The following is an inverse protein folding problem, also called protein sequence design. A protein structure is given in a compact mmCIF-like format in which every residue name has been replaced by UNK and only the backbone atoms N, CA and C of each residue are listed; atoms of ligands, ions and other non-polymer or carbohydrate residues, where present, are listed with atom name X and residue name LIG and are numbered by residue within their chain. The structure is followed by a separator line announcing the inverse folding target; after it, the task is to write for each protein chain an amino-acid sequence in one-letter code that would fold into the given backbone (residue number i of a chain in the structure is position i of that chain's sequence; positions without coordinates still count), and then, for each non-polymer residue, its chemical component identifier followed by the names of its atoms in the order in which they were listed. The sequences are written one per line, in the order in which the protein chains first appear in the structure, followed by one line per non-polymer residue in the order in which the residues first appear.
data_IF_521375427930
#
_entry.id   IF_521375427930
#
_cell.length_a   1.000
_cell.length_b   1.000
_cell.length_c   1.000
_cell.angle_alpha   90.00
_cell.angle_beta   90.00
_cell.angle_gamma   90.00
#
_symmetry.space_group_name_H-M   'P 1'
#
loop_
_entity.id
_entity.type
_entity.pdbx_description
1 polymer ?
#
# COMPACT_ATOMS: atom_id res chain seq x y z
N UNK A 1 28.62 69.06 2.87
CA UNK A 1 28.05 68.26 3.60
C UNK A 1 27.24 67.56 3.46
N UNK A 2 26.19 67.99 2.06
CA UNK A 2 25.40 67.25 1.66
C UNK A 2 25.30 65.42 0.62
N UNK A 3 26.61 65.05 0.60
CA UNK A 3 26.17 63.67 -0.32
C UNK A 3 26.84 62.67 1.20
N UNK A 4 26.67 62.94 1.90
CA UNK A 4 26.80 61.65 2.88
C UNK A 4 25.41 61.44 3.31
N UNK A 5 24.30 62.28 3.59
CA UNK A 5 23.19 61.80 4.26
C UNK A 5 22.34 61.35 3.03
N UNK A 6 22.37 61.35 1.62
CA UNK A 6 21.60 60.41 1.21
C UNK A 6 21.82 58.79 0.68
N UNK A 7 23.24 58.94 0.85
CA UNK A 7 23.78 57.44 0.88
C UNK A 7 23.21 56.32 1.83
N UNK A 8 22.78 57.03 3.12
CA UNK A 8 22.31 56.13 4.22
C UNK A 8 21.12 55.53 4.11
N UNK A 9 20.22 56.73 3.51
CA UNK A 9 19.05 56.86 3.06
C UNK A 9 18.84 55.74 2.12
N UNK A 10 19.48 55.65 1.05
CA UNK A 10 19.13 54.74 0.06
C UNK A 10 19.58 53.22 0.30
N UNK A 11 20.86 53.15 1.07
CA UNK A 11 21.52 51.62 1.76
C UNK A 11 20.02 50.90 2.73
N UNK A 12 19.58 52.21 3.85
CA UNK A 12 18.60 51.36 4.57
C UNK A 12 17.19 51.09 3.72
N UNK A 13 16.90 52.10 2.54
CA UNK A 13 15.86 51.63 2.20
C UNK A 13 15.90 50.03 1.17
N UNK A 14 17.37 49.83 0.44
CA UNK A 14 17.81 48.72 -0.18
C UNK A 14 17.70 47.71 0.64
N UNK A 15 17.96 47.30 2.41
CA UNK A 15 18.07 46.47 2.68
C UNK A 15 16.29 46.44 3.50
N UNK A 16 15.82 47.25 3.74
CA UNK A 16 14.29 46.80 4.21
C UNK A 16 13.53 46.87 3.11
N UNK A 17 13.90 46.88 1.73
CA UNK A 17 13.05 46.25 0.44
C UNK A 17 13.71 44.73 0.34
N UNK A 18 14.81 44.28 1.19
CA UNK A 18 15.44 42.72 0.58
C UNK A 18 14.67 41.99 1.39
N UNK A 19 14.92 42.53 2.63
CA UNK A 19 14.27 41.83 3.94
C UNK A 19 12.88 41.33 3.58
N UNK A 20 11.66 42.86 3.50
CA UNK A 20 10.76 42.45 2.86
C UNK A 20 10.01 41.67 1.91
N UNK A 21 11.45 41.21 0.95
CA UNK A 21 11.01 40.56 -0.28
C UNK A 21 11.46 39.25 0.26
N UNK A 22 12.78 39.14 1.40
CA UNK A 22 13.03 37.95 1.58
C UNK A 22 11.76 37.39 2.36
N UNK A 23 10.94 37.71 3.89
CA UNK A 23 9.72 37.63 4.35
C UNK A 23 8.75 36.97 3.42
N UNK A 24 8.29 37.86 2.47
CA UNK A 24 7.42 37.33 1.47
C UNK A 24 7.68 36.33 0.58
N UNK A 25 8.64 35.68 0.44
CA UNK A 25 9.56 34.49 -0.12
C UNK A 25 9.14 33.28 0.79
N UNK A 26 9.78 33.23 2.09
CA UNK A 26 9.27 32.82 3.24
C UNK A 26 8.47 32.33 3.15
N UNK A 27 6.96 33.33 3.55
CA UNK A 27 5.73 33.11 3.33
C UNK A 27 5.45 32.17 2.27
N UNK A 28 5.50 32.52 1.41
CA UNK A 28 4.86 31.75 -0.40
C UNK A 28 5.43 30.45 0.00
N UNK A 29 6.60 30.37 0.36
CA UNK A 29 7.18 28.92 0.68
C UNK A 29 6.13 28.20 1.55
N UNK A 30 5.89 29.24 2.77
CA UNK A 30 5.32 28.01 3.94
C UNK A 30 3.86 27.92 3.82
N UNK A 31 3.07 28.61 3.02
CA UNK A 31 2.21 28.75 1.95
C UNK A 31 1.56 28.16 1.25
N UNK A 32 2.75 27.39 0.06
CA UNK A 32 3.01 26.43 -0.61
C UNK A 32 3.24 25.08 -0.32
N UNK A 33 3.97 25.23 0.74
CA UNK A 33 4.10 23.80 1.64
C UNK A 33 2.81 23.66 2.36
N UNK A 34 2.15 24.61 3.18
CA UNK A 34 0.93 24.14 3.64
C UNK A 34 -0.36 23.59 2.45
N UNK A 35 -0.13 24.33 1.70
CA UNK A 35 -0.92 23.86 0.46
C UNK A 35 -0.67 22.31 -0.09
N UNK A 36 0.36 21.98 -0.33
CA UNK A 36 1.12 20.64 -0.93
C UNK A 36 0.40 19.92 0.24
N UNK A 37 0.66 19.94 1.67
CA UNK A 37 0.33 19.14 3.10
C UNK A 37 -1.19 19.15 2.71
N UNK A 38 -1.70 19.99 2.85
CA UNK A 38 -3.37 19.81 2.81
C UNK A 38 -4.24 19.13 1.48
N UNK A 39 -3.70 18.98 0.36
CA UNK A 39 -3.66 18.15 -0.68
C UNK A 39 -3.27 16.66 -0.63
N UNK A 40 -1.90 16.76 -0.20
CA UNK A 40 -1.41 15.26 0.24
C UNK A 40 -2.85 14.50 1.25
N UNK A 41 -2.95 15.03 2.38
CA UNK A 41 -3.84 14.30 3.21
C UNK A 41 -5.04 14.62 2.46
N UNK A 42 -5.63 15.13 1.60
CA UNK A 42 -7.04 14.76 0.68
C UNK A 42 -8.17 15.33 1.50
N UNK A 43 -8.42 16.27 2.56
CA UNK A 43 -9.51 16.21 3.30
C UNK A 43 -10.46 16.94 2.19
N UNK A 44 -10.32 17.37 1.08
CA UNK A 44 -11.64 17.74 -0.03
C UNK A 44 -12.58 16.60 -0.44
N UNK A 45 -11.40 15.18 -0.36
CA UNK A 45 -12.02 14.17 -0.64
C UNK A 45 -13.12 13.77 -0.42
N UNK A 46 -12.79 13.65 1.33
CA UNK A 46 -14.33 13.30 2.35
C UNK A 46 -16.00 13.81 1.52
N UNK A 47 -15.44 14.74 0.89
CA UNK A 47 -17.29 15.68 0.35
C UNK A 47 -17.09 14.84 -1.35
N UNK A 48 -16.55 14.13 -1.99
CA UNK A 48 -16.49 13.60 -3.01
C UNK A 48 -17.59 12.60 -3.04
N UNK A 49 -18.70 12.66 -3.78
CA UNK A 49 -19.21 11.28 -3.88
C UNK A 49 -18.70 9.78 -4.49
N UNK A 50 -17.98 10.25 -5.86
CA UNK A 50 -16.84 9.03 -6.06
C UNK A 50 -16.03 8.53 -4.86
N UNK A 51 -15.23 8.86 -4.39
CA UNK A 51 -14.80 8.43 -2.96
C UNK A 51 -15.81 7.31 -2.48
N UNK A 52 -16.33 7.68 -2.29
CA UNK A 52 -17.61 6.97 -1.22
C UNK A 52 -18.18 5.60 -2.01
N UNK A 53 -18.11 5.95 -3.78
CA UNK A 53 -18.88 5.10 -4.36
C UNK A 53 -18.03 4.00 -4.47
N UNK A 54 -16.58 4.48 -4.48
CA UNK A 54 -15.27 3.22 -4.52
C UNK A 54 -15.04 2.69 -3.39
N UNK A 55 -15.26 3.49 -1.99
CA UNK A 55 -15.01 2.82 -0.51
C UNK A 55 -16.53 2.08 -0.74
N UNK A 56 -17.70 2.32 -1.25
CA UNK A 56 -18.67 0.96 -0.87
C UNK A 56 -18.38 -0.21 -1.75
N UNK A 57 -17.57 0.12 -3.09
CA UNK A 57 -17.26 -1.33 -3.71
C UNK A 57 -16.17 -1.73 -3.02
N UNK A 58 -14.73 -1.05 -2.65
CA UNK A 58 -13.93 -1.67 -1.85
C UNK A 58 -14.59 -2.68 -0.55
N UNK A 59 -15.83 -2.03 -0.01
CA UNK A 59 -16.48 -2.78 1.10
C UNK A 59 -17.13 -4.05 0.76
N UNK A 60 -17.92 -4.37 -0.28
CA UNK A 60 -18.83 -5.20 -0.79
C UNK A 60 -18.03 -5.87 -1.54
N UNK A 61 -16.74 -5.70 -2.57
CA UNK A 61 -16.24 -6.57 -3.09
C UNK A 61 -15.30 -7.49 -2.01
N UNK A 62 -14.55 -7.13 -0.97
CA UNK A 62 -13.58 -7.30 -0.03
C UNK A 62 -14.70 -8.18 0.94
N UNK A 63 -15.61 -8.06 1.12
CA UNK A 63 -16.83 -9.14 1.60
C UNK A 63 -17.03 -10.38 1.13
N UNK A 64 -17.03 -10.33 -0.35
CA UNK A 64 -17.25 -11.53 -1.21
C UNK A 64 -16.25 -11.94 -1.70
N UNK A 65 -15.46 -11.32 -1.92
CA UNK A 65 -13.80 -12.20 -1.59
C UNK A 65 -13.44 -12.94 -0.67
N UNK A 66 -13.59 -12.50 0.66
CA UNK A 66 -13.19 -12.90 2.16
C UNK A 66 -14.17 -14.32 2.12
N UNK A 67 -15.73 -14.44 2.20
CA UNK A 67 -16.79 -15.18 1.76
C UNK A 67 -15.93 -16.38 0.60
N UNK A 68 -15.81 -15.90 -0.35
CA UNK A 68 -15.78 -16.93 -1.48
C UNK A 68 -14.11 -17.68 -1.51
N UNK A 69 -13.10 -16.44 -0.96
CA UNK A 69 -11.72 -16.91 -0.84
C UNK A 69 -11.63 -18.30 0.46
N UNK A 70 -11.76 -17.63 1.42
CA UNK A 70 -11.89 -18.37 2.53
C UNK A 70 -12.76 -19.42 2.50
N UNK A 71 -13.90 -20.06 1.77
CA UNK A 71 -14.77 -21.44 1.37
C UNK A 71 -13.85 -21.92 0.76
N UNK A 72 -13.35 -21.64 -0.26
CA UNK A 72 -12.73 -22.25 -0.70
C UNK A 72 -11.36 -22.68 -0.66
N UNK A 73 -10.60 -22.12 0.13
CA UNK A 73 -9.52 -22.38 1.17
C UNK A 73 -9.78 -23.63 2.10
N UNK A 74 -10.92 -23.40 2.67
CA UNK A 74 -11.89 -24.94 3.90
C UNK A 74 -11.89 -26.10 3.19
N UNK A 75 -12.40 -25.63 1.66
CA UNK A 75 -12.83 -26.75 0.88
C UNK A 75 -11.50 -26.98 0.44
N UNK A 76 -10.43 -26.92 -0.48
CA UNK A 76 -9.57 -27.55 -0.60
C UNK A 76 -8.40 -28.36 0.65
N UNK A 77 -8.87 -27.63 1.69
CA UNK A 77 -8.08 -28.49 3.04
C UNK A 77 -8.89 -29.57 3.58
N UNK A 78 -10.05 -29.71 3.40
CA UNK A 78 -11.36 -30.45 3.59
C UNK A 78 -11.67 -31.89 2.67
N UNK A 79 -10.87 -31.72 1.24
CA UNK A 79 -11.34 -32.33 0.62
C UNK A 79 -11.01 -34.07 0.22
N UNK A 80 -9.63 -34.13 1.13
CA UNK A 80 -8.94 -35.32 0.86
C UNK A 80 -8.31 -36.07 -0.13
N UNK A 81 -8.87 -35.79 -1.63
CA UNK A 81 -8.54 -36.14 -2.51
C UNK A 81 -7.39 -35.51 -3.28
N UNK A 82 -6.96 -34.66 -2.83
CA UNK A 82 -5.32 -33.89 -3.24
C UNK A 82 -4.66 -33.18 -2.44
N UNK A 83 -3.06 -33.32 -2.24
CA UNK A 83 -2.56 -32.33 -1.76
C UNK A 83 -2.93 -31.14 -1.75
N UNK A 84 -2.93 -30.16 -0.25
CA UNK A 84 -3.66 -28.86 -0.28
C UNK A 84 -2.56 -27.98 -0.26
N UNK A 85 -1.48 -28.33 -0.66
CA UNK A 85 -0.37 -27.57 -0.75
C UNK A 85 -0.37 -27.33 -1.92
N UNK A 86 -0.26 -27.65 -3.78
CA UNK A 86 -0.84 -27.32 -4.63
C UNK A 86 -2.04 -26.32 -5.04
N UNK A 87 -3.81 -26.94 -4.29
CA UNK A 87 -4.18 -26.69 -4.27
C UNK A 87 -5.16 -25.07 -4.05
N UNK A 88 -4.55 -24.84 -2.51
CA UNK A 88 -5.00 -23.70 -2.16
C UNK A 88 -4.28 -22.50 -2.91
N UNK A 89 -3.00 -22.66 -3.32
CA UNK A 89 -2.27 -21.53 -4.58
C UNK A 89 -2.81 -21.12 -5.56
N UNK A 90 -3.78 -22.03 -6.25
CA UNK A 90 -4.46 -22.12 -7.58
C UNK A 90 -5.66 -21.55 -7.25
N UNK A 91 -6.78 -22.09 -5.74
CA UNK A 91 -7.53 -21.24 -5.58
C UNK A 91 -7.35 -19.67 -5.40
N UNK A 92 -6.55 -19.48 -4.80
CA UNK A 92 -6.15 -18.01 -4.04
C UNK A 92 -5.53 -17.22 -5.92
N UNK A 93 -4.63 -17.65 -6.55
CA UNK A 93 -4.84 -17.41 -7.99
C UNK A 93 -6.02 -16.93 -8.94
N UNK A 94 -7.01 -17.82 -9.05
CA UNK A 94 -7.70 -17.67 -9.69
C UNK A 94 -9.54 -16.59 -8.93
N UNK A 95 -9.49 -17.10 -8.20
CA UNK A 95 -10.41 -15.57 -7.17
C UNK A 95 -9.40 -14.77 -6.89
N UNK A 96 -8.21 -14.56 -6.67
CA UNK A 96 -7.96 -13.20 -6.89
C UNK A 96 -7.61 -12.82 -8.37
N UNK A 97 -7.68 -13.20 -9.23
CA UNK A 97 -7.27 -12.66 -10.67
C UNK A 97 -9.23 -12.31 -11.22
N UNK A 98 -9.96 -13.00 -11.21
CA UNK A 98 -10.84 -12.53 -11.17
C UNK A 98 -11.78 -11.40 -10.16
N UNK A 99 -11.55 -10.98 -9.03
CA UNK A 99 -11.73 -10.06 -8.49
C UNK A 99 -10.58 -8.75 -9.20
N UNK A 100 -9.95 -8.75 -9.46
CA UNK A 100 -8.90 -7.98 -9.73
C UNK A 100 -9.46 -7.28 -11.12
N UNK A 101 -9.60 -8.21 -11.77
CA UNK A 101 -10.04 -7.83 -13.24
C UNK A 101 -11.34 -6.62 -13.45
N UNK A 102 -12.40 -7.10 -12.18
CA UNK A 102 -13.82 -6.40 -12.16
C UNK A 102 -13.36 -5.25 -11.29
N UNK A 103 -12.79 -5.43 -10.30
CA UNK A 103 -12.45 -4.11 -9.19
C UNK A 103 -11.68 -3.07 -9.88
N UNK A 104 -10.34 -3.61 -10.00
CA UNK A 104 -9.32 -2.59 -10.82
C UNK A 104 -10.04 -1.23 -11.32
N UNK A 105 -10.61 -1.66 -12.40
CA UNK A 105 -11.33 -0.43 -13.13
C UNK A 105 -12.53 0.42 -12.48
N UNK A 106 -12.97 -0.04 -11.11
CA UNK A 106 -14.44 0.29 -10.55
C UNK A 106 -13.77 1.30 -9.20
N UNK A 107 -12.34 0.91 -8.71
CA UNK A 107 -11.93 1.57 -7.35
C UNK A 107 -9.92 2.00 -6.95
N UNK A 108 -10.17 0.88 -8.18
CA UNK A 108 -8.20 0.58 -8.19
C UNK A 108 -7.96 -0.76 -7.61
N UNK A 109 -9.24 -1.56 -7.00
CA UNK A 109 -9.03 -3.09 -6.87
C UNK A 109 -8.14 -3.21 -5.80
N UNK A 110 -8.36 -2.68 -5.03
CA UNK A 110 -7.06 -3.07 -3.47
C UNK A 110 -7.35 -4.16 -2.89
N UNK A 111 -8.69 -4.33 -1.88
CA UNK A 111 -9.16 -5.30 -0.87
C UNK A 111 -8.44 -5.69 0.10
N UNK A 112 -7.44 -5.02 0.14
CA UNK A 112 -6.41 -5.38 1.33
C UNK A 112 -6.11 -3.74 1.73
N UNK A 113 -6.04 -3.79 3.22
CA UNK A 113 -4.85 -2.38 3.47
C UNK A 113 -3.67 -2.38 2.85
N UNK A 114 -2.63 -3.50 2.41
CA UNK A 114 -1.26 -3.36 2.37
C UNK A 114 -1.34 -2.89 0.86
N UNK A 115 -2.38 -3.01 0.18
CA UNK A 115 -2.29 -2.72 -1.46
C UNK A 115 -2.39 -1.10 -1.59
N UNK A 116 -3.57 -0.85 -0.39
CA UNK A 116 -3.95 0.65 0.36
C UNK A 116 -2.80 1.53 0.44
N UNK A 117 -2.36 0.95 1.37
CA UNK A 117 -1.25 1.72 2.19
C UNK A 117 -0.16 1.60 1.42
N UNK A 118 0.44 0.72 0.64
CA UNK A 118 1.80 1.21 -0.52
C UNK A 118 0.60 2.23 -1.52
N UNK A 119 -0.40 1.84 -1.55
CA UNK A 119 -0.36 3.03 -3.01
C UNK A 119 -0.49 4.26 -2.26
N UNK A 120 -0.84 4.85 -0.99
CA UNK A 120 -0.67 5.96 -0.26
C UNK A 120 0.56 6.57 -0.55
N UNK A 121 1.42 5.60 0.56
CA UNK A 121 3.20 5.82 0.20
C UNK A 121 3.08 6.39 -0.94
N UNK A 122 3.18 5.51 -2.13
CA UNK A 122 3.28 6.10 -3.82
C UNK A 122 2.76 7.19 -3.89
N UNK A 123 1.46 7.89 -3.07
CA UNK A 123 0.98 9.00 -3.94
C UNK A 123 0.24 8.99 -4.78
N UNK A 124 -0.35 7.51 -5.22
CA UNK A 124 -1.31 7.36 -5.81
C UNK A 124 -3.13 7.56 -5.83
N UNK A 125 -3.00 7.18 -4.41
CA UNK A 125 -3.91 7.89 -3.46
C UNK A 125 -3.61 8.47 -2.42
N UNK A 126 -4.52 9.49 -1.54
CA UNK A 126 -4.60 10.43 -1.06
C UNK A 126 -4.52 9.82 0.64
N UNK A 127 -3.89 10.26 2.17
CA UNK A 127 -3.98 9.45 2.95
C UNK A 127 -5.64 9.34 3.79
N UNK A 128 -6.69 10.26 3.24
CA UNK A 128 -7.96 10.37 3.19
C UNK A 128 -8.68 9.10 2.64
N UNK A 129 -8.59 9.23 1.53
CA UNK A 129 -8.57 7.79 0.73
C UNK A 129 -8.04 6.67 1.13
N UNK A 130 -7.39 6.39 1.51
CA UNK A 130 -6.77 5.22 2.08
C UNK A 130 -7.52 4.55 3.44
N UNK A 131 -7.47 6.00 4.04
CA UNK A 131 -7.81 5.54 5.46
C UNK A 131 -9.54 4.79 5.29
N UNK A 132 -10.35 5.63 4.87
CA UNK A 132 -11.79 5.03 4.26
C UNK A 132 -12.22 3.85 3.38
N UNK A 133 -10.70 3.30 2.55
CA UNK A 133 -10.62 2.23 2.24
C UNK A 133 -10.22 1.57 3.12
N UNK A 134 -9.58 1.75 4.08
CA UNK A 134 -8.52 0.44 5.19
C UNK A 134 -10.36 0.17 5.68
N UNK A 135 -10.90 1.38 6.17
CA UNK A 135 -11.95 1.02 6.86
C UNK A 135 -13.50 0.08 6.25
N UNK A 136 -13.36 0.50 5.13
CA UNK A 136 -14.29 0.06 4.21
C UNK A 136 -13.83 -2.08 4.00
N UNK A 137 -12.88 -2.28 4.19
CA UNK A 137 -12.31 -3.23 3.68
C UNK A 137 -12.41 -4.23 5.00
N UNK A 138 -12.10 -3.29 6.00
CA UNK A 138 -11.90 -4.22 7.32
C UNK A 138 -13.59 -4.76 7.73
N UNK A 139 -14.36 -3.72 7.14
CA UNK A 139 -16.14 -3.71 7.43
C UNK A 139 -16.84 -5.43 6.42
N UNK A 140 -15.91 -4.61 5.32
CA UNK A 140 -16.29 -5.84 4.00
C UNK A 140 -15.93 -7.17 4.54
N UNK A 141 -14.64 -7.16 5.36
CA UNK A 141 -13.91 -8.61 5.69
C UNK A 141 -14.83 -9.10 6.81
N UNK A 142 -15.29 -8.14 7.98
CA UNK A 142 -16.27 -8.69 9.15
C UNK A 142 -17.60 -9.22 8.20
N UNK A 143 -18.17 -8.47 7.06
CA UNK A 143 -19.78 -8.54 6.97
C UNK A 143 -19.22 -10.14 6.36
N UNK A 144 -18.30 -10.37 4.92
CA UNK A 144 -17.93 -11.63 4.27
C UNK A 144 -17.70 -13.02 5.55
N UNK A 145 -16.99 -12.64 6.84
CA UNK A 145 -17.09 -13.90 7.70
C UNK A 145 -18.20 -13.65 8.35
N UNK A 146 -18.89 -13.12 8.64
CA UNK A 146 -20.35 -13.08 9.06
C UNK A 146 -21.37 -14.01 8.69
N UNK A 147 -21.22 -13.83 6.94
CA UNK A 147 -21.92 -14.79 6.05
C UNK A 147 -21.54 -15.75 5.83
N UNK A 148 -20.10 -16.39 5.86
CA UNK A 148 -19.26 -17.37 6.32
C UNK A 148 -19.96 -18.24 7.25
N UNK A 149 -19.83 -17.70 8.56
CA UNK A 149 -20.42 -18.38 9.59
C UNK A 149 -22.03 -19.00 9.40
N UNK A 150 -22.26 -18.25 9.09
CA UNK A 150 -23.76 -18.69 9.28
C UNK A 150 -23.84 -19.85 7.81
N UNK A 151 -23.38 -19.84 7.09
CA UNK A 151 -23.81 -20.89 5.73
C UNK A 151 -22.48 -21.72 5.54
N UNK A 152 -21.57 -21.80 6.25
CA UNK A 152 -20.58 -23.18 6.55
C UNK A 152 -20.88 -23.92 7.64
N UNK A 153 -20.84 -25.18 7.47
CA UNK A 153 -20.83 -26.40 8.35
C UNK A 153 -20.49 -25.81 9.79
N UNK A 154 -20.99 -25.89 10.78
CA UNK A 154 -20.50 -26.27 12.27
C UNK A 154 -19.10 -26.30 12.36
N UNK A 155 -18.81 -27.99 11.92
CA UNK A 155 -17.36 -28.84 12.26
C UNK A 155 -16.59 -27.99 11.39
N UNK A 156 -16.89 -28.02 10.35
CA UNK A 156 -15.30 -27.27 9.27
C UNK A 156 -14.99 -26.32 9.84
N UNK A 157 -16.35 -25.38 10.24
CA UNK A 157 -16.24 -23.60 10.46
C UNK A 157 -15.71 -23.49 12.27
N UNK A 158 -15.35 -25.02 13.07
CA UNK A 158 -14.65 -24.65 13.98
C UNK A 158 -13.36 -25.22 14.00
N UNK A 159 -13.56 -26.67 12.66
CA UNK A 159 -12.11 -27.39 12.82
C UNK A 159 -10.95 -26.26 12.16
N UNK A 160 -11.35 -25.31 11.24
CA UNK A 160 -10.61 -24.78 9.98
C UNK A 160 -10.39 -23.10 10.89
N UNK A 161 -11.16 -23.12 11.98
CA UNK A 161 -11.57 -21.40 13.07
C UNK A 161 -12.47 -21.01 11.40
N UNK A 162 -12.91 -20.67 10.65
CA UNK A 162 -13.57 -20.09 10.05
C UNK A 162 -12.28 -20.05 8.69
N UNK A 163 -10.96 -20.46 8.16
CA UNK A 163 -10.19 -20.13 8.04
C UNK A 163 -9.35 -18.80 8.26
N UNK A 164 -9.39 -18.23 9.57
CA UNK A 164 -8.66 -17.35 9.89
C UNK A 164 -7.23 -17.56 10.15
N UNK A 165 -6.41 -16.40 10.59
CA UNK A 165 -5.16 -16.55 10.40
C UNK A 165 -4.80 -16.31 12.30
N UNK A 166 -3.95 -17.76 12.44
CA UNK A 166 -3.67 -18.39 13.58
C UNK A 166 -1.95 -18.58 13.57
N UNK A 167 -1.41 -18.25 14.84
CA UNK A 167 -0.21 -18.28 14.71
C UNK A 167 0.20 -19.77 15.95
N UNK A 168 -0.29 -19.73 16.87
CA UNK A 168 -0.30 -20.58 17.64
C UNK A 168 -1.33 -22.16 17.16
N UNK A 169 -0.89 -23.02 17.54
CA UNK A 169 -1.13 -24.40 17.19
C UNK A 169 -2.60 -24.64 18.49
N UNK A 170 -3.61 -25.19 18.43
CA UNK A 170 -4.70 -25.52 19.52
C UNK A 170 -3.89 -26.62 20.45
N UNK A 171 -3.08 -26.46 21.53
CA UNK A 171 -3.03 -27.09 22.62
C UNK A 171 -1.98 -28.20 22.19
N UNK A 172 -1.41 -28.48 21.19
CA UNK A 172 -0.89 -30.19 21.04
C UNK A 172 0.28 -30.22 19.88
N UNK A 173 0.57 -29.20 18.60
CA UNK A 173 1.03 -28.98 17.82
C UNK A 173 1.31 -28.06 18.04
N UNK A 174 3.39 -27.89 17.39
CA UNK A 174 3.81 -27.12 17.66
C UNK A 174 4.07 -25.88 16.39
N UNK A 175 2.72 -25.04 17.47
CA UNK A 175 2.42 -23.44 16.19
C UNK A 175 4.00 -22.66 15.76
N UNK A 176 3.85 -21.57 14.99
CA UNK A 176 5.02 -21.28 14.70
C UNK A 176 5.24 -19.77 15.72
N UNK A 177 6.20 -19.59 16.01
CA UNK A 177 6.79 -18.70 16.86
C UNK A 177 6.04 -16.64 16.24
N UNK A 178 5.49 -15.90 17.33
CA UNK A 178 5.24 -15.09 16.72
C UNK A 178 6.28 -14.13 16.04
N UNK A 179 7.38 -14.15 16.05
CA UNK A 179 8.39 -13.81 15.37
C UNK A 179 9.23 -14.38 14.28
N UNK A 180 8.76 -15.72 14.09
CA UNK A 180 9.16 -16.52 12.73
C UNK A 180 7.95 -16.19 11.66
N UNK A 181 6.32 -16.05 12.46
CA UNK A 181 5.26 -15.49 11.91
C UNK A 181 5.53 -14.32 11.00
N UNK A 182 6.23 -13.35 11.45
CA UNK A 182 6.66 -12.31 11.50
C UNK A 182 7.44 -12.11 10.05
N UNK A 183 8.53 -12.53 10.42
CA UNK A 183 9.47 -12.94 9.18
C UNK A 183 8.87 -13.33 7.97
N UNK A 184 8.55 -14.32 8.22
CA UNK A 184 6.83 -14.97 7.04
C UNK A 184 6.34 -13.97 6.25
N UNK A 185 5.31 -13.30 7.13
CA UNK A 185 4.82 -12.55 6.22
C UNK A 185 5.02 -11.36 5.82
N UNK A 186 6.27 -11.17 6.21
CA UNK A 186 7.15 -9.84 6.38
C UNK A 186 7.86 -10.48 4.66
N UNK A 187 8.26 -11.49 4.63
CA UNK A 187 8.90 -11.77 3.32
C UNK A 187 7.69 -12.43 1.86
N UNK A 188 6.64 -12.84 2.45
CA UNK A 188 5.95 -13.19 2.00
C UNK A 188 5.26 -12.22 0.85
N UNK A 189 5.06 -11.13 1.85
CA UNK A 189 4.27 -9.87 1.35
C UNK A 189 5.33 -9.08 0.48
N UNK A 190 6.68 -8.72 0.84
CA UNK A 190 7.43 -8.03 0.24
C UNK A 190 7.70 -9.00 -1.21
N UNK A 191 7.41 -10.44 -1.85
CA UNK A 191 7.37 -11.24 -3.20
C UNK A 191 6.66 -10.13 -3.25
N UNK A 192 5.10 -10.51 -2.57
CA UNK A 192 4.04 -9.87 -3.48
C UNK A 192 4.36 -8.51 -3.76
N UNK A 193 4.87 -7.77 -3.17
CA UNK A 193 5.09 -6.00 -3.18
C UNK A 193 5.96 -5.89 -4.75
N UNK A 194 6.83 -6.33 -4.65
CA UNK A 194 8.42 -6.60 -5.99
C UNK A 194 7.92 -6.88 -6.90
N UNK A 195 6.88 -8.27 -7.23
CA UNK A 195 6.56 -8.83 -8.25
C UNK A 195 5.50 -8.13 -9.08
N UNK A 196 4.56 -7.97 -8.00
CA UNK A 196 2.96 -7.73 -8.48
C UNK A 196 2.78 -6.34 -8.70
N UNK A 197 3.18 -5.34 -7.35
CA UNK A 197 3.11 -3.63 -7.51
C UNK A 197 4.16 -3.18 -7.73
N UNK A 198 4.73 -3.77 -8.27
CA UNK A 198 5.88 -3.12 -9.22
C UNK A 198 5.29 -3.04 -10.82
N UNK A 199 4.41 -4.12 -11.44
CA UNK A 199 3.97 -3.86 -12.52
C UNK A 199 2.78 -3.59 -12.34
N UNK A 200 1.91 -3.48 -11.48
CA UNK A 200 0.79 -3.13 -11.68
C UNK A 200 0.81 -1.13 -11.22
N UNK A 201 2.12 -0.92 -10.73
CA UNK A 201 2.59 0.73 -10.12
C UNK A 201 3.07 1.61 -11.47
N UNK A 202 3.80 0.62 -12.40
CA UNK A 202 4.61 1.53 -13.73
C UNK A 202 3.56 1.38 -14.90
N UNK A 203 2.85 2.84 -14.98
CA UNK A 203 1.68 3.02 -15.80
C UNK A 203 2.37 2.80 -17.19
N UNK A 204 3.75 2.54 -17.42
CA UNK A 204 4.21 2.36 -19.05
C UNK A 204 4.32 0.65 -19.08
N UNK A 205 4.60 0.28 -18.12
CA UNK A 205 4.54 -1.46 -18.28
C UNK A 205 2.86 -2.20 -18.23
N UNK A 206 2.73 -1.37 -17.33
CA UNK A 206 1.00 -1.61 -17.02
C UNK A 206 0.07 -0.98 -18.33
N UNK A 207 0.33 -0.21 -19.00
CA UNK A 207 -0.19 -0.03 -20.11
C UNK A 207 -0.02 -0.78 -21.30
N UNK A 208 1.31 -1.47 -21.17
CA UNK A 208 2.07 -1.87 -22.39
C UNK A 208 1.59 -3.66 -22.41
N UNK A 209 1.58 -4.13 -20.88
CA UNK A 209 0.90 -5.67 -20.72
C UNK A 209 -0.60 -5.78 -20.54
N UNK A 210 -0.79 -4.69 -20.42
CA UNK A 210 -2.27 -4.59 -20.26
C UNK A 210 -3.06 -4.76 -18.91
N UNK A 211 -4.56 -4.67 -19.19
CA UNK A 211 -5.10 -5.14 -17.00
C UNK A 211 -5.29 -6.13 -17.02
N UNK A 212 -5.58 -7.30 -18.29
CA UNK A 212 -5.58 -9.18 -18.04
C UNK A 212 -3.74 -9.42 -17.08
N UNK A 213 -2.81 -8.95 -17.93
CA UNK A 213 -2.12 -9.32 -16.89
C UNK A 213 -1.27 -9.09 -16.05
N UNK A 214 -1.31 -7.71 -16.30
CA UNK A 214 -1.11 -6.76 -14.40
C UNK A 214 -1.94 -7.70 -13.34
N UNK A 215 -3.47 -8.33 -13.73
CA UNK A 215 -3.63 -9.27 -12.77
C UNK A 215 -3.43 -10.51 -12.13
N UNK A 216 -3.02 -10.83 -14.13
CA UNK A 216 -2.16 -12.10 -14.11
C UNK A 216 -0.87 -12.22 -12.89
N UNK A 217 -0.15 -11.05 -12.97
CA UNK A 217 1.14 -11.14 -12.53
C UNK A 217 0.88 -10.68 -10.87
N UNK A 218 -0.13 -10.31 -10.46
CA UNK A 218 -0.68 -9.49 -9.01
C UNK A 218 -0.88 -11.12 -8.13
N UNK A 219 -1.95 -11.69 -9.04
CA UNK A 219 -2.62 -12.69 -8.61
C UNK A 219 -1.43 -14.21 -8.14
N UNK A 220 -0.83 -14.13 -9.21
CA UNK A 220 0.30 -15.11 -9.01
C UNK A 220 1.19 -14.89 -8.32
N UNK A 221 1.39 -13.72 -7.83
CA UNK A 221 2.87 -13.15 -6.66
C UNK A 221 1.99 -13.89 -5.66
N UNK A 222 0.98 -13.51 -5.00
CA UNK A 222 0.06 -14.06 -3.81
C UNK A 222 -0.33 -15.52 -3.94
N UNK A 223 -0.41 -16.24 -4.83
CA UNK A 223 -0.52 -17.56 -5.04
C UNK A 223 1.05 -18.00 -4.51
N UNK A 224 2.23 -18.09 -5.59
CA UNK A 224 3.46 -17.88 -4.82
C UNK A 224 3.86 -17.53 -2.86
N UNK A 225 3.28 -16.83 -3.05
CA UNK A 225 3.84 -16.23 -1.79
C UNK A 225 2.71 -17.09 -0.88
N UNK A 226 1.48 -17.91 -0.93
CA UNK A 226 1.14 -18.28 -0.32
C UNK A 226 1.69 -19.71 -0.63
N UNK A 227 1.83 -20.70 -1.63
CA UNK A 227 3.05 -21.61 -1.77
C UNK A 227 3.71 -21.87 -0.80
N UNK A 228 4.73 -20.60 -0.87
CA UNK A 228 5.83 -20.72 -0.23
C UNK A 228 5.93 -20.58 1.20
N UNK A 229 4.59 -19.69 1.50
CA UNK A 229 3.98 -20.00 3.51
C UNK A 229 4.07 -21.35 3.68
N UNK A 230 3.09 -22.27 3.06
CA UNK A 230 2.88 -23.40 3.15
C UNK A 230 4.13 -24.31 3.60
N UNK A 231 4.36 -24.53 2.07
CA UNK A 231 6.02 -25.28 2.26
C UNK A 231 6.73 -24.95 2.82
N UNK A 232 7.55 -23.91 3.60
CA UNK A 232 8.16 -23.20 4.52
C UNK A 232 7.47 -23.61 5.65
N UNK A 233 6.66 -23.30 6.14
CA UNK A 233 6.42 -23.83 7.61
C UNK A 233 5.81 -25.29 7.70
N UNK A 234 5.51 -25.94 6.77
CA UNK A 234 5.19 -27.27 6.79
C UNK A 234 4.47 -27.89 8.13
N UNK A 235 3.82 -26.59 9.11
CA UNK A 235 3.46 -27.85 10.42
C UNK A 235 1.81 -27.51 10.38
N UNK A 236 1.56 -28.17 10.72
CA UNK A 236 -0.34 -28.53 11.20
C UNK A 236 -0.73 -27.78 12.02
N UNK A 237 -1.63 -27.02 11.39
CA UNK A 237 -2.20 -25.61 12.39
C UNK A 237 -1.60 -24.45 11.84
N UNK A 238 -1.11 -24.30 10.82
CA UNK A 238 -1.01 -23.23 10.05
C UNK A 238 -1.63 -22.65 8.84
N UNK A 239 -2.54 -21.60 9.31
CA UNK A 239 -3.42 -21.66 8.06
C UNK A 239 -2.51 -20.87 6.68
N UNK A 240 -1.23 -20.82 6.84
CA UNK A 240 -0.67 -19.91 5.66
C UNK A 240 -0.60 -18.39 5.92
N UNK A 241 0.39 -18.08 5.38
CA UNK A 241 0.55 -16.17 5.22
C UNK A 241 -1.12 -15.08 5.19
N UNK A 242 -1.36 -14.68 5.84
CA UNK A 242 -2.49 -13.74 5.60
C UNK A 242 -2.51 -12.65 4.60
N UNK A 243 -1.14 -11.76 4.50
CA UNK A 243 -0.76 -11.27 3.23
C UNK A 243 -2.02 -9.74 2.99
N UNK A 244 -3.03 -10.21 3.88
CA UNK A 244 -3.55 -8.94 3.77
C UNK A 244 -4.63 -8.72 5.31
N UNK A 245 -4.17 -7.54 5.74
CA UNK A 245 -4.77 -7.03 7.02
C UNK A 245 -5.97 -7.46 8.06
N UNK A 246 -6.97 -7.31 6.97
CA UNK A 246 -8.52 -6.82 6.92
C UNK A 246 -8.85 -8.35 6.60
N UNK A 247 -8.41 -9.74 5.83
CA UNK A 247 -8.61 -10.97 5.74
C UNK A 247 -8.58 -11.43 7.50
N UNK A 248 -7.27 -11.51 7.73
CA UNK A 248 -6.64 -12.04 9.52
C UNK A 248 -8.00 -11.35 10.71
N UNK A 249 -8.22 -9.75 10.06
CA UNK A 249 -9.15 -9.04 11.45
C UNK A 249 -10.67 -10.18 11.46
N UNK A 250 -11.29 -9.97 10.12
CA UNK A 250 -12.47 -10.54 10.61
C UNK A 250 -12.86 -11.63 10.88
N UNK A 251 -12.44 -12.93 10.68
CA UNK A 251 -12.35 -13.48 11.76
C UNK A 251 -11.85 -13.71 12.74
N UNK A 252 -11.07 -13.07 13.30
CA UNK A 252 -10.14 -12.62 14.55
C UNK A 252 -11.11 -11.93 15.31
N UNK A 253 -12.35 -11.20 15.27
CA UNK A 253 -12.98 -10.32 15.91
C UNK A 253 -14.62 -11.14 15.89
N UNK A 254 -14.54 -11.70 15.19
CA UNK A 254 -15.75 -12.65 14.80
C UNK A 254 -15.69 -14.34 16.24
N UNK A 255 -14.46 -14.94 15.96
CA UNK A 255 -14.51 -15.84 16.68
C UNK A 255 -13.41 -16.25 18.07
N UNK A 256 -12.66 -14.81 18.37
CA UNK A 256 -11.37 -14.77 19.13
C UNK A 256 -10.86 -15.86 19.24
N UNK A 257 -10.47 -15.92 20.94
CA UNK A 257 -9.16 -16.42 21.25
C UNK A 257 -8.17 -17.01 20.80
N UNK A 258 -7.56 -17.92 19.90
CA UNK A 258 -6.15 -17.89 19.24
C UNK A 258 -5.86 -17.05 18.24
N UNK A 259 -7.00 -16.55 17.28
CA UNK A 259 -6.84 -15.72 16.71
C UNK A 259 -6.05 -14.46 16.63
N UNK A 260 -6.87 -14.39 18.40
CA UNK A 260 -6.09 -12.41 18.49
C UNK A 260 -4.70 -12.61 19.03
N UNK A 261 -4.12 -13.99 19.40
CA UNK A 261 -2.86 -14.30 19.95
C UNK A 261 -1.69 -13.90 18.66
N UNK A 262 -0.53 -13.03 18.81
CA UNK A 262 -0.32 -12.26 17.49
C UNK A 262 -0.78 -11.87 16.19
N UNK A 263 -2.19 -11.83 16.51
CA UNK A 263 -2.67 -11.01 15.65
C UNK A 263 -1.85 -9.31 14.91
N UNK A 264 -1.18 -8.99 16.20
CA UNK A 264 -0.30 -7.90 15.45
C UNK A 264 0.56 -7.91 14.26
N UNK A 265 0.65 -9.54 14.23
CA UNK A 265 2.13 -9.74 13.11
C UNK A 265 1.59 -9.64 11.86
N UNK A 266 0.08 -9.75 11.54
CA UNK A 266 -0.27 -9.78 9.98
C UNK A 266 -0.75 -8.10 9.71
N UNK A 267 -0.66 -7.22 10.90
CA UNK A 267 -0.48 -5.81 10.66
C UNK A 267 0.17 -5.57 10.26
N UNK A 268 1.79 -5.02 10.96
CA UNK A 268 3.42 -4.98 11.14
C UNK A 268 3.89 -5.45 10.10
N UNK A 269 3.55 -7.42 9.53
CA UNK A 269 4.77 -7.39 9.28
C UNK A 269 4.12 -7.04 7.64
N UNK A 270 3.10 -6.90 6.83
CA UNK A 270 3.29 -6.20 5.86
C UNK A 270 3.16 -4.65 6.17
N UNK A 271 2.77 -4.25 6.69
CA UNK A 271 3.53 -2.69 6.78
C UNK A 271 4.66 -2.71 6.62
N UNK A 272 5.43 -3.29 7.38
CA UNK A 272 7.09 -3.52 6.98
C UNK A 272 7.14 -3.24 5.78
N UNK A 273 6.69 -4.29 5.24
CA UNK A 273 7.68 -5.10 3.80
C UNK A 273 7.15 -3.85 2.78
N UNK A 274 5.78 -2.81 3.31
CA UNK A 274 5.36 -1.56 2.45
C UNK A 274 6.30 -0.65 2.62
N UNK A 275 6.73 -0.28 3.44
CA UNK A 275 7.92 0.72 3.94
C UNK A 275 9.58 0.78 2.85
N UNK A 276 9.57 -1.14 3.36
CA UNK A 276 10.78 -1.44 3.09
C UNK A 276 10.71 -1.19 1.33
N UNK A 277 9.93 -1.84 0.77
CA UNK A 277 9.16 -1.75 -0.77
C UNK A 277 9.23 -0.24 -1.43
N UNK A 278 8.89 0.49 -0.63
CA UNK A 278 9.04 2.05 -0.84
C UNK A 278 10.40 2.87 -0.86
N UNK A 279 11.03 2.62 0.50
CA UNK A 279 12.28 2.84 0.40
C UNK A 279 13.50 2.55 -0.95
N UNK A 280 13.41 1.11 -1.21
CA UNK A 280 13.81 0.64 -2.04
C UNK A 280 13.46 1.08 -3.47
N UNK A 281 12.51 1.33 -4.01
CA UNK A 281 11.89 2.08 -5.24
C UNK A 281 12.37 3.67 -5.07
N UNK A 282 12.75 3.95 -4.00
CA UNK A 282 13.14 5.35 -4.43
C UNK A 282 14.44 5.58 -4.34
N UNK A 283 15.17 4.75 -3.97
CA UNK A 283 16.42 4.25 -4.37
C UNK A 283 17.17 3.88 -5.49
N UNK A 284 16.46 3.44 -6.38
CA UNK A 284 16.49 2.84 -7.85
C UNK A 284 16.50 4.56 -9.00
N UNK A 285 17.79 4.25 -9.91
CA UNK A 285 18.01 5.13 -10.86
C UNK A 285 17.01 5.62 -12.06
N UNK A 286 16.77 6.96 -11.69
CA UNK A 286 15.45 7.04 -12.41
C UNK A 286 15.52 7.11 -14.20
N UNK A 287 17.14 7.02 -14.18
CA UNK A 287 17.34 6.86 -15.93
C UNK A 287 17.24 5.97 -16.70
N UNK A 288 16.38 5.34 -17.04
CA UNK A 288 15.07 4.34 -17.51
C UNK A 288 14.01 3.91 -17.26
N UNK A 289 13.36 4.42 -16.33
CA UNK A 289 12.40 4.93 -15.49
C UNK A 289 11.80 6.20 -15.53
N UNK A 290 11.11 7.09 -16.94
CA UNK A 290 10.63 8.15 -16.77
C UNK A 290 9.12 7.53 -16.30
N UNK A 291 9.11 7.59 -15.30
CA UNK A 291 8.08 7.86 -14.31
C UNK A 291 7.61 9.65 -14.47
N UNK A 292 6.36 9.28 -15.51
CA UNK A 292 5.48 10.81 -15.70
C UNK A 292 5.23 11.87 -14.43
N UNK A 293 5.76 12.69 -14.75
CA UNK A 293 6.03 14.04 -13.83
C UNK A 293 4.12 13.83 -13.38
N UNK A 294 3.94 13.61 -11.82
CA UNK A 294 2.16 13.59 -11.12
C UNK A 294 2.43 12.96 -10.15
N UNK A 295 3.01 12.13 -9.61
CA UNK A 295 3.28 11.74 -8.50
C UNK A 295 4.03 12.28 -7.54
N UNK A 296 3.11 12.92 -6.20
CA UNK A 296 3.51 13.55 -5.11
C UNK A 296 3.90 13.12 -3.67
N UNK A 297 5.19 12.76 -3.58
CA UNK A 297 5.91 12.02 -2.83
C UNK A 297 5.99 12.19 -1.43
N UNK A 298 5.67 11.97 0.16
CA UNK A 298 5.43 11.95 1.07
C UNK A 298 6.59 12.48 1.57
N UNK A 299 7.51 12.13 0.91
CA UNK A 299 9.29 12.35 1.60
C UNK A 299 9.72 13.48 0.89
N UNK A 300 9.32 13.97 -0.11
CA UNK A 300 9.66 15.69 -0.83
C UNK A 300 9.17 16.68 0.37
N UNK A 301 8.06 16.16 1.15
CA UNK A 301 7.50 17.25 2.10
C UNK A 301 8.36 16.90 3.74
N UNK A 302 9.22 15.94 3.36
CA UNK A 302 10.09 15.91 4.67
C UNK A 302 11.54 16.97 4.28
N UNK A 303 11.62 17.03 3.04
CA UNK A 303 13.46 17.22 2.65
C UNK A 303 13.32 18.67 2.84
N UNK A 304 12.28 19.75 2.90
CA UNK A 304 12.98 20.86 2.99
C UNK A 304 12.78 21.17 4.45
N UNK A 305 12.44 20.61 5.66
CA UNK A 305 13.08 20.55 6.85
C UNK A 305 14.56 20.01 7.90
N UNK A 306 15.04 19.30 7.05
CA UNK A 306 16.21 19.04 6.90
C UNK A 306 17.75 20.15 6.11
N UNK A 307 17.48 20.59 5.13
CA UNK A 307 18.34 21.47 4.28
C UNK A 307 18.33 22.82 5.02
N UNK A 308 17.49 23.48 5.84
CA UNK A 308 18.03 24.46 6.73
C UNK A 308 19.06 24.68 7.19
N UNK A 309 20.37 23.67 7.28
CA UNK A 309 21.65 24.42 7.83
C UNK A 309 22.49 23.59 6.63
N UNK A 310 23.46 24.74 5.98
CA UNK A 310 24.23 24.30 4.93
C UNK A 310 24.52 25.18 3.89
N UNK A 311 25.42 26.40 3.98
CA UNK A 311 26.03 27.11 2.75
C UNK A 311 25.94 26.44 1.51
N UNK A 312 25.52 27.27 0.25
CA UNK A 312 25.33 27.28 -0.66
C UNK A 312 26.90 27.88 -1.67
N UNK A 313 27.56 27.31 -2.19
CA UNK A 313 28.33 27.86 -3.51
C UNK A 313 27.23 27.27 -4.45
N UNK A 314 27.56 28.64 -5.06
CA UNK A 314 27.02 28.92 -6.56
C UNK A 314 27.96 28.30 -7.60
N UNK A 315 27.73 27.97 -8.80
CA UNK A 315 28.15 27.49 -10.16
C UNK A 315 27.75 27.98 -11.51
N UNK A 316 29.29 29.12 -11.65
CA UNK A 316 28.86 29.70 -12.71
C UNK A 316 28.46 29.49 -13.85
N UNK A 317 27.59 30.25 -14.76
CA UNK A 317 27.54 30.09 -15.92
C UNK A 317 28.00 29.67 -17.07
N UNK A 318 27.62 29.36 -17.77
CA UNK A 318 27.84 29.37 -19.26
C UNK A 318 26.81 29.82 -20.47
N UNK A 319 26.68 30.60 -21.36
CA UNK A 319 25.45 31.04 -22.29
C UNK A 319 25.09 29.82 -23.47
N UNK A 320 24.17 30.53 -23.81
CA UNK A 320 23.55 29.46 -24.54
C UNK A 320 23.73 30.00 -26.18
N UNK A 321 24.25 29.12 -27.19
CA UNK A 321 24.67 29.31 -28.79
C UNK A 321 23.45 28.64 -29.27
N UNK A 322 22.22 29.54 -30.00
CA UNK A 322 21.16 29.21 -30.64
C UNK A 322 21.47 29.31 -32.24
N UNK A 323 21.98 28.16 -32.98
CA UNK A 323 21.70 27.71 -34.69
C UNK A 323 20.85 27.83 -34.78
N UNK A 324 20.16 28.61 -35.57
CA UNK A 324 19.48 28.80 -36.74
C UNK A 324 19.67 28.89 -38.08
N UNK A 325 19.29 28.14 -39.12
CA UNK A 325 19.64 27.81 -40.96
C UNK A 325 20.03 28.69 -41.94
N UNK A 326 20.74 28.10 -42.60
CA UNK A 326 20.44 29.19 -44.00
C UNK A 326 21.48 28.55 -45.26
N UNK A 327 20.60 28.04 -46.10
CA UNK A 327 20.91 27.63 -47.12
C UNK A 327 21.77 25.92 -47.45
#
# INVERSE_FOLDING_TARGET
MDSFISRESDHSLLTRSSVENHEATILKERISLKATFFDCIGVHEFSSPEMWKAAFTELVTTALLMFILTASIVSCLDSHETDPKLLVPFAVFIIAFLFLMVTVPLSGGHMSPVFTFIAALKGIISLARASIYILAQCVGSITGFLILNRVMNHDAAKTYSLGGCTIDGNGSTSGVSPGTALILEFCCTSVVLFVGVTIAFDTRRSKELGLAMVCVVVAGAMAVAVFVSITVTGHAGYAGVGLNPARCLGPALLRGGSLWHGHWVFWIGPCLACIVYYGFTKGLPKEGLVWEEGERDLVNLAAPALCCWGPRSQPNGKVLEIVTPSH
#
